data_IF_295760880337
#
_entry.id   IF_295760880337
#
_cell.length_a   1.000
_cell.length_b   1.000
_cell.length_c   1.000
_cell.angle_alpha   90.00
_cell.angle_beta   90.00
_cell.angle_gamma   90.00
#
_symmetry.space_group_name_H-M   'P 1'
#
loop_
_entity.id
_entity.type
_entity.pdbx_description
1 polymer ?
#
# COMPACT_ATOMS: atom_id res chain seq x y z
N UNK A 1 23.39 -18.82 -1.28
CA UNK A 1 24.15 -20.15 -0.72
C UNK A 1 23.51 -21.39 -1.21
N UNK A 2 22.32 -21.16 -1.20
CA UNK A 2 21.49 -22.15 -1.56
C UNK A 2 21.08 -22.57 -3.16
N UNK A 3 21.23 -21.50 -4.55
CA UNK A 3 21.14 -21.42 -5.65
C UNK A 3 22.61 -22.10 -5.85
N UNK A 4 24.27 -22.14 -5.44
CA UNK A 4 24.92 -22.28 -5.64
C UNK A 4 25.09 -24.22 -5.62
N UNK A 5 24.62 -25.19 -4.32
CA UNK A 5 24.56 -26.70 -4.14
C UNK A 5 23.98 -27.28 -5.31
N UNK A 6 22.90 -26.65 -6.10
CA UNK A 6 21.94 -27.17 -6.84
C UNK A 6 22.58 -27.24 -8.18
N UNK A 7 23.48 -26.10 -8.77
CA UNK A 7 24.08 -26.42 -10.10
C UNK A 7 24.99 -27.08 -10.50
N UNK A 8 25.49 -28.09 -9.10
CA UNK A 8 26.51 -29.02 -9.25
C UNK A 8 26.09 -29.96 -8.83
N UNK A 9 24.66 -30.83 -9.21
CA UNK A 9 24.37 -31.70 -9.44
C UNK A 9 24.08 -32.65 -10.84
N UNK A 10 25.54 -33.33 -11.31
CA UNK A 10 25.78 -33.66 -12.63
C UNK A 10 24.64 -34.43 -12.96
N UNK A 11 23.84 -33.66 -14.88
CA UNK A 11 22.92 -34.82 -15.24
C UNK A 11 23.46 -36.36 -15.26
N UNK A 12 23.08 -37.13 -14.43
CA UNK A 12 23.29 -38.61 -14.90
C UNK A 12 22.48 -38.95 -13.67
N UNK A 13 21.50 -38.87 -13.04
CA UNK A 13 21.14 -39.57 -12.17
C UNK A 13 19.26 -39.73 -12.57
N UNK A 14 18.62 -40.54 -12.68
CA UNK A 14 17.12 -40.44 -13.03
C UNK A 14 16.26 -39.07 -12.55
N UNK A 15 16.37 -38.17 -12.63
CA UNK A 15 15.54 -37.17 -12.39
C UNK A 15 14.14 -37.46 -12.59
N UNK A 16 13.66 -38.00 -11.36
CA UNK A 16 12.32 -38.34 -10.48
C UNK A 16 11.17 -37.21 -11.00
N UNK A 17 10.99 -37.13 -12.75
CA UNK A 17 10.30 -36.10 -13.09
C UNK A 17 8.68 -36.69 -12.18
N UNK A 18 7.99 -35.50 -12.05
CA UNK A 18 6.57 -35.23 -11.25
C UNK A 18 5.53 -34.80 -12.24
N UNK A 19 4.63 -35.48 -12.30
CA UNK A 19 3.24 -34.80 -12.98
C UNK A 19 2.86 -32.79 -11.95
N UNK A 20 2.43 -32.33 -12.87
CA UNK A 20 1.85 -30.88 -11.96
C UNK A 20 0.99 -31.43 -11.16
N UNK A 21 0.59 -32.08 -10.82
CA UNK A 21 -0.52 -32.21 -9.42
C UNK A 21 -0.11 -32.83 -8.47
N UNK A 22 1.45 -33.58 -8.35
CA UNK A 22 2.39 -33.79 -7.66
C UNK A 22 3.13 -32.67 -7.43
N UNK A 23 3.64 -31.88 -8.32
CA UNK A 23 4.27 -30.70 -7.93
C UNK A 23 3.52 -29.55 -7.24
N UNK A 24 2.26 -29.77 -7.11
CA UNK A 24 0.94 -28.77 -6.01
C UNK A 24 1.21 -29.83 -4.88
N UNK A 25 1.24 -30.55 -5.06
CA UNK A 25 1.14 -31.42 -3.61
C UNK A 25 2.12 -30.45 -3.03
N UNK A 26 3.22 -30.92 -3.44
CA UNK A 26 4.75 -30.90 -3.12
C UNK A 26 4.94 -29.70 -2.51
N UNK A 27 3.89 -28.82 -3.14
CA UNK A 27 4.96 -27.00 -3.06
C UNK A 27 3.40 -26.38 -2.30
N UNK A 28 2.10 -26.98 -2.07
CA UNK A 28 1.26 -26.26 -1.70
C UNK A 28 0.71 -25.55 -2.67
N UNK A 29 1.34 -25.11 -3.47
CA UNK A 29 0.93 -24.26 -5.12
C UNK A 29 -0.15 -24.76 -6.06
N UNK A 30 -0.92 -24.34 -6.11
CA UNK A 30 -2.23 -24.35 -6.98
C UNK A 30 -2.00 -24.98 -8.57
N UNK A 31 -2.52 -26.27 -9.00
CA UNK A 31 -2.19 -26.46 -10.42
C UNK A 31 -2.49 -24.82 -11.81
N UNK A 32 -2.94 -24.29 -11.28
CA UNK A 32 -3.18 -23.12 -12.01
C UNK A 32 -2.24 -21.91 -11.85
N UNK A 33 -2.15 -22.01 -10.57
CA UNK A 33 -0.45 -21.02 -10.24
C UNK A 33 0.82 -21.56 -11.04
N UNK A 34 0.61 -22.90 -10.94
CA UNK A 34 2.08 -23.48 -11.70
C UNK A 34 1.64 -23.43 -13.04
N UNK A 35 1.01 -23.58 -13.65
CA UNK A 35 1.05 -23.13 -14.92
C UNK A 35 0.71 -21.62 -15.65
N UNK A 36 0.51 -21.02 -14.38
CA UNK A 36 0.85 -20.02 -14.90
C UNK A 36 2.36 -19.16 -14.41
N UNK A 37 3.20 -19.61 -13.89
CA UNK A 37 4.71 -19.87 -13.81
C UNK A 37 4.85 -20.12 -14.58
N UNK A 38 4.95 -21.54 -15.15
CA UNK A 38 5.45 -21.78 -17.05
C UNK A 38 4.79 -20.75 -17.99
N UNK A 39 4.04 -20.06 -17.88
CA UNK A 39 3.53 -19.75 -18.79
C UNK A 39 4.74 -18.11 -18.72
N UNK A 40 4.49 -17.75 -17.77
CA UNK A 40 5.42 -16.57 -17.35
C UNK A 40 6.97 -16.98 -17.42
N UNK A 41 7.37 -18.13 -17.79
CA UNK A 41 8.80 -18.82 -18.24
C UNK A 41 9.83 -18.64 -16.47
N UNK A 42 8.74 -18.81 -15.53
CA UNK A 42 9.30 -18.79 -13.78
C UNK A 42 10.02 -19.88 -13.54
N UNK A 43 9.36 -20.77 -14.58
CA UNK A 43 9.45 -22.75 -14.03
C UNK A 43 9.74 -23.09 -15.60
N UNK A 44 10.66 -24.09 -15.61
CA UNK A 44 10.01 -24.94 -16.63
C UNK A 44 9.50 -26.28 -16.77
N UNK A 45 9.10 -26.99 -18.34
CA UNK A 45 8.85 -28.28 -17.61
C UNK A 45 9.29 -28.85 -18.80
N UNK A 46 9.44 -30.41 -19.37
CA UNK A 46 9.66 -31.15 -20.10
C UNK A 46 8.31 -32.09 -20.40
N UNK A 47 8.32 -32.37 -21.65
CA UNK A 47 7.56 -33.18 -22.47
C UNK A 47 7.97 -35.08 -22.48
N UNK A 48 7.58 -35.92 -21.68
CA UNK A 48 7.75 -37.00 -21.70
C UNK A 48 7.88 -37.51 -22.88
N UNK A 49 8.76 -38.41 -23.65
CA UNK A 49 8.21 -38.72 -25.02
C UNK A 49 7.41 -39.91 -25.41
N UNK A 50 7.20 -40.53 -24.12
CA UNK A 50 6.30 -41.91 -24.47
C UNK A 50 4.20 -41.19 -24.38
N UNK A 51 4.30 -40.08 -24.01
CA UNK A 51 2.90 -39.80 -23.47
C UNK A 51 2.37 -38.25 -23.58
N UNK A 52 3.27 -37.58 -24.16
CA UNK A 52 3.19 -36.00 -24.62
C UNK A 52 2.90 -35.05 -23.19
N UNK A 53 3.12 -35.94 -21.50
CA UNK A 53 2.11 -34.68 -20.96
C UNK A 53 3.79 -34.42 -20.14
N UNK A 54 3.43 -33.37 -19.42
CA UNK A 54 4.41 -32.78 -18.28
C UNK A 54 4.94 -32.87 -17.94
N UNK A 55 5.90 -32.84 -17.76
CA UNK A 55 6.89 -33.41 -16.39
C UNK A 55 7.98 -32.34 -16.06
N UNK A 56 8.33 -32.04 -14.27
CA UNK A 56 8.87 -30.84 -13.60
C UNK A 56 9.75 -31.85 -12.58
N UNK A 57 10.70 -31.31 -13.24
CA UNK A 57 12.48 -31.89 -12.07
C UNK A 57 12.35 -31.09 -10.89
N UNK A 58 13.75 -31.49 -10.19
CA UNK A 58 13.72 -30.94 -8.69
C UNK A 58 13.72 -29.54 -8.84
N UNK A 59 14.65 -29.27 -10.05
CA UNK A 59 14.68 -27.01 -10.39
C UNK A 59 13.69 -26.45 -10.23
N UNK A 60 12.44 -27.35 -11.16
CA UNK A 60 11.09 -26.47 -11.29
C UNK A 60 10.28 -26.53 -9.63
N UNK A 61 10.33 -27.11 -8.71
CA UNK A 61 10.24 -27.53 -7.55
C UNK A 61 11.03 -26.29 -6.82
N UNK A 62 12.44 -25.64 -6.63
CA UNK A 62 12.97 -24.98 -5.97
C UNK A 62 12.53 -23.93 -6.62
N UNK A 63 12.12 -23.35 -8.11
CA UNK A 63 12.09 -22.33 -8.93
C UNK A 63 10.60 -21.87 -7.93
N UNK A 64 10.13 -22.99 -7.90
CA UNK A 64 9.02 -22.35 -7.37
C UNK A 64 8.89 -21.67 -5.84
N UNK A 65 9.72 -22.74 -5.14
CA UNK A 65 9.49 -22.07 -3.55
C UNK A 65 10.32 -20.51 -3.87
N UNK A 66 11.48 -20.50 -4.93
CA UNK A 66 12.11 -19.10 -4.98
C UNK A 66 11.04 -18.17 -5.08
N UNK A 67 9.64 -18.33 -5.92
CA UNK A 67 9.22 -17.57 -6.50
C UNK A 67 8.10 -17.02 -5.47
N UNK A 68 7.78 -18.03 -4.52
CA UNK A 68 6.60 -18.34 -3.40
C UNK A 68 7.65 -17.52 -2.46
N UNK A 69 8.85 -17.24 -2.36
CA UNK A 69 9.88 -16.36 -1.51
C UNK A 69 9.48 -15.43 -1.52
N UNK A 70 10.03 -15.06 -2.95
CA UNK A 70 10.07 -13.42 -3.37
C UNK A 70 8.24 -12.68 -3.32
N UNK A 71 7.47 -13.45 -3.55
CA UNK A 71 6.18 -13.12 -3.87
C UNK A 71 5.71 -12.78 -2.14
N UNK A 72 6.08 -13.31 -1.16
CA UNK A 72 5.57 -13.03 -0.13
C UNK A 72 6.26 -11.55 0.56
N UNK A 73 7.50 -11.54 0.06
CA UNK A 73 8.22 -10.31 0.10
C UNK A 73 7.49 -9.16 -0.57
N UNK A 74 6.69 -9.19 -1.40
CA UNK A 74 6.08 -8.46 -1.84
C UNK A 74 6.81 -7.90 -3.26
N UNK A 75 7.76 -8.69 -3.92
CA UNK A 75 7.70 -8.53 -5.62
C UNK A 75 6.99 -8.88 -6.37
N UNK A 76 7.37 -8.42 -7.22
CA UNK A 76 6.48 -8.21 -8.62
C UNK A 76 6.85 -9.48 -9.34
N UNK A 77 5.90 -10.02 -10.23
CA UNK A 77 6.64 -11.31 -10.63
C UNK A 77 7.72 -10.53 -12.02
N UNK A 78 7.58 -10.06 -12.68
CA UNK A 78 8.31 -9.31 -13.11
C UNK A 78 9.82 -9.17 -12.58
N UNK A 79 9.71 -8.91 -11.17
CA UNK A 79 11.12 -8.36 -10.62
C UNK A 79 11.42 -9.80 -10.15
N UNK A 80 10.97 -11.10 -10.04
CA UNK A 80 10.64 -12.32 -9.73
C UNK A 80 11.86 -13.30 -11.11
N UNK A 81 11.06 -12.47 -12.36
CA UNK A 81 11.76 -13.40 -13.24
C UNK A 81 12.84 -12.54 -13.70
N UNK A 82 13.30 -11.75 -13.49
CA UNK A 82 14.07 -10.95 -13.63
C UNK A 82 15.38 -11.68 -12.66
N UNK A 83 15.24 -11.72 -11.34
CA UNK A 83 16.07 -12.29 -10.85
C UNK A 83 16.27 -13.77 -10.90
N UNK A 84 15.40 -14.44 -11.27
CA UNK A 84 15.63 -16.52 -11.77
C UNK A 84 16.30 -16.26 -13.10
N UNK A 85 16.16 -15.09 -13.78
CA UNK A 85 16.92 -15.26 -15.25
C UNK A 85 18.33 -14.83 -14.87
N UNK A 86 18.60 -14.02 -14.52
CA UNK A 86 20.08 -13.06 -14.42
C UNK A 86 21.14 -13.66 -13.38
N UNK A 87 20.32 -14.31 -11.80
CA UNK A 87 20.96 -14.35 -10.61
C UNK A 87 21.94 -14.10 -10.24
N UNK A 88 21.57 -12.60 -10.55
CA UNK A 88 22.72 -11.42 -9.88
C UNK A 88 22.50 -10.85 -8.63
N UNK A 89 23.41 -11.25 -7.71
CA UNK A 89 23.42 -10.69 -6.36
C UNK A 89 23.41 -9.38 -6.08
N UNK A 90 23.66 -8.12 -7.02
CA UNK A 90 23.65 -6.94 -6.87
C UNK A 90 22.15 -6.08 -7.23
N UNK A 91 21.88 -7.30 -8.09
CA UNK A 91 20.25 -6.85 -8.46
C UNK A 91 19.28 -7.41 -7.27
N UNK A 92 19.95 -8.61 -6.76
CA UNK A 92 18.80 -8.96 -5.28
C UNK A 92 19.25 -8.35 -4.26
N UNK A 93 20.15 -7.52 -3.89
CA UNK A 93 20.29 -6.49 -3.74
C UNK A 93 19.12 -5.12 -3.14
N UNK A 94 19.76 -4.21 -4.63
CA UNK A 94 18.89 -3.48 -4.95
C UNK A 94 17.13 -3.63 -4.76
N UNK A 95 16.75 -4.93 -5.12
CA UNK A 95 15.70 -4.92 -5.28
C UNK A 95 15.00 -4.85 -4.00
N UNK A 96 15.73 -5.95 -2.89
CA UNK A 96 15.56 -5.79 -1.20
C UNK A 96 15.46 -4.70 -0.56
N UNK A 97 16.99 -3.67 -0.77
CA UNK A 97 16.81 -2.53 -0.02
C UNK A 97 15.50 -1.80 -0.83
N UNK A 98 15.20 -1.51 -2.05
CA UNK A 98 14.33 -0.42 -2.49
C UNK A 98 12.97 -1.59 -1.55
N UNK A 99 12.45 -2.30 -1.63
CA UNK A 99 11.56 -2.78 -0.95
C UNK A 99 11.30 -2.85 0.36
N UNK A 100 12.63 -2.67 1.27
CA UNK A 100 12.13 -2.42 2.75
C UNK A 100 12.47 -0.90 2.75
N UNK A 101 12.59 0.10 1.79
CA UNK A 101 12.44 1.54 1.75
C UNK A 101 10.87 1.95 1.95
N UNK A 102 10.40 0.39 1.02
CA UNK A 102 8.57 0.85 0.34
C UNK A 102 7.94 0.56 1.80
N UNK A 103 8.50 -0.41 2.72
CA UNK A 103 7.61 -1.16 3.48
C UNK A 103 7.81 -0.12 4.27
N UNK A 104 8.97 0.60 4.87
CA UNK A 104 9.00 1.89 5.98
C UNK A 104 8.20 2.76 5.95
N UNK A 105 8.56 3.29 4.47
CA UNK A 105 7.17 4.12 4.00
C UNK A 105 5.40 4.07 4.63
N UNK A 106 5.12 2.36 4.01
CA UNK A 106 3.79 2.06 4.37
C UNK A 106 3.94 1.95 5.39
N UNK A 107 4.42 1.07 6.39
CA UNK A 107 4.34 1.51 8.18
C UNK A 107 4.31 2.99 8.42
N UNK A 108 4.68 3.32 8.35
CA UNK A 108 5.00 5.13 8.23
C UNK A 108 3.65 5.68 8.20
N UNK A 109 3.13 5.41 6.93
CA UNK A 109 1.18 5.78 6.93
C UNK A 109 0.65 5.35 7.64
N UNK A 110 0.59 4.08 7.81
CA UNK A 110 -0.21 2.91 8.58
C UNK A 110 -0.31 3.74 10.36
N UNK A 111 0.83 4.15 10.24
CA UNK A 111 0.76 4.50 11.99
C UNK A 111 0.42 6.06 12.21
N UNK A 112 0.65 7.10 11.48
CA UNK A 112 -0.43 8.09 11.38
C UNK A 112 -1.56 8.14 10.81
N UNK A 113 -2.13 6.78 10.14
CA UNK A 113 -3.47 6.40 10.02
C UNK A 113 -4.31 6.50 11.50
N UNK A 114 -3.39 5.40 12.19
CA UNK A 114 -3.62 4.71 13.37
C UNK A 114 -3.93 5.91 14.52
N UNK A 115 -3.23 6.69 14.64
CA UNK A 115 -3.05 7.57 15.45
C UNK A 115 -4.01 8.83 15.24
N UNK A 116 -4.42 9.16 13.76
CA UNK A 116 -5.40 10.24 13.41
C UNK A 116 -7.03 9.31 14.00
N UNK A 117 -7.15 7.77 13.53
CA UNK A 117 -8.47 7.33 14.05
C UNK A 117 -8.12 6.98 15.67
N UNK A 118 -7.23 6.90 16.24
CA UNK A 118 -7.22 7.21 18.11
C UNK A 118 -7.40 8.22 18.70
N UNK A 119 -7.03 9.64 17.61
CA UNK A 119 -7.48 10.73 18.64
C UNK A 119 -9.00 10.85 18.00
N UNK A 120 -10.04 10.71 16.91
CA UNK A 120 -11.15 10.83 16.68
C UNK A 120 -11.58 9.73 17.87
N UNK A 121 -11.36 9.31 18.15
CA UNK A 121 -11.93 8.00 19.31
C UNK A 121 -12.40 8.72 20.49
N UNK A 122 -11.03 8.90 20.93
CA UNK A 122 -10.85 10.23 22.19
C UNK A 122 -11.59 11.20 22.12
N UNK A 123 -12.46 12.29 20.74
CA UNK A 123 -12.97 13.46 20.54
C UNK A 123 -14.04 12.63 20.72
N UNK A 124 -14.90 11.23 20.14
CA UNK A 124 -16.03 10.68 20.29
C UNK A 124 -16.65 10.17 21.73
N UNK A 125 -15.24 10.08 22.50
CA UNK A 125 -15.72 9.31 23.40
C UNK A 125 -16.10 10.82 24.69
N UNK A 126 -15.35 11.79 24.19
CA UNK A 126 -15.30 12.99 25.36
C UNK A 126 -17.23 13.90 24.59
N UNK A 127 -17.59 13.65 23.93
CA UNK A 127 -18.45 14.28 22.97
C UNK A 127 -19.59 14.59 24.06
N UNK A 128 -20.02 13.40 24.79
CA UNK A 128 -21.51 13.31 25.22
C UNK A 128 -21.00 14.08 26.70
N UNK A 129 -19.59 13.96 27.46
CA UNK A 129 -19.62 15.11 28.55
C UNK A 129 -19.21 16.74 28.12
N UNK A 130 -19.13 16.54 27.11
CA UNK A 130 -19.22 18.07 25.88
C UNK A 130 -20.27 18.59 25.51
N UNK A 131 -21.64 17.75 25.45
CA UNK A 131 -22.60 18.16 24.99
C UNK A 131 -23.65 19.21 25.89
N UNK A 132 -24.17 19.97 25.19
CA UNK A 132 -24.50 21.37 25.62
C UNK A 132 -23.74 22.44 26.89
N UNK A 133 -22.23 22.22 26.38
CA UNK A 133 -21.72 23.13 27.57
C UNK A 133 -21.06 23.83 26.59
N UNK A 134 -20.33 24.99 27.50
CA UNK A 134 -19.21 26.01 26.47
C UNK A 134 -18.09 25.21 26.80
N UNK A 135 -16.97 25.51 25.95
CA UNK A 135 -15.79 25.47 26.30
C UNK A 135 -14.74 26.27 25.51
N UNK A 136 -13.75 26.78 25.90
CA UNK A 136 -12.52 27.64 25.56
C UNK A 136 -11.72 26.81 25.98
N UNK A 137 -10.96 26.03 24.62
CA UNK A 137 -9.78 26.13 24.29
C UNK A 137 -9.01 26.42 23.45
N UNK A 138 -7.49 26.07 23.35
CA UNK A 138 -6.06 26.73 22.69
C UNK A 138 -6.59 26.06 21.08
N UNK A 139 -6.45 27.13 20.22
CA UNK A 139 -7.03 26.23 19.01
C UNK A 139 -5.27 26.94 18.50
N UNK A 140 -5.19 25.40 17.23
CA UNK A 140 -3.95 25.74 16.78
C UNK A 140 -4.30 26.70 15.79
N UNK A 141 -3.12 27.06 15.20
CA UNK A 141 -3.25 27.78 13.31
C UNK A 141 -3.60 27.03 12.36
N UNK A 142 -5.18 27.60 12.04
CA UNK A 142 -5.31 26.69 10.74
C UNK A 142 -4.96 27.84 9.09
N UNK A 143 -4.84 26.64 8.34
CA UNK A 143 -4.60 27.48 7.10
C UNK A 143 -6.48 26.84 7.01
N UNK A 144 -7.51 28.30 6.77
CA UNK A 144 -8.70 28.35 6.17
C UNK A 144 -8.76 28.53 4.95
N UNK A 145 -9.70 27.62 3.84
CA UNK A 145 -10.21 28.03 2.76
C UNK A 145 -11.46 28.34 2.74
N UNK A 146 -11.68 29.02 3.04
CA UNK A 146 -13.41 29.40 2.98
C UNK A 146 -14.28 29.32 1.38
N UNK A 147 -15.20 28.28 1.49
CA UNK A 147 -16.20 28.20 0.49
C UNK A 147 -17.24 28.38 0.36
N UNK A 148 -17.97 28.91 1.74
CA UNK A 148 -19.35 29.65 1.27
C UNK A 148 -19.17 31.07 2.38
N UNK A 149 -19.61 31.95 1.77
CA UNK A 149 -20.49 32.92 2.41
C UNK A 149 -21.51 32.82 2.52
N UNK A 150 -22.22 32.89 3.85
CA UNK A 150 -23.44 32.22 4.35
C UNK A 150 -23.89 30.93 3.75
N UNK A 151 -25.06 30.39 3.15
CA UNK A 151 -25.37 29.86 2.44
C UNK A 151 -24.77 29.37 1.26
N UNK A 152 -24.59 30.16 0.13
CA UNK A 152 -24.04 30.54 -0.82
C UNK A 152 -22.62 29.90 -1.22
N UNK A 153 -22.15 29.63 -2.11
CA UNK A 153 -20.64 29.12 -2.67
C UNK A 153 -20.23 30.19 -3.16
N UNK A 154 -18.49 29.87 -2.74
CA UNK A 154 -17.93 31.36 -3.25
C UNK A 154 -18.07 31.07 -5.19
N UNK A 155 -17.60 32.12 -5.64
CA UNK A 155 -17.04 31.56 -6.95
C UNK A 155 -15.66 30.75 -7.33
N UNK A 156 -15.66 30.48 -8.05
CA UNK A 156 -14.68 29.16 -8.91
C UNK A 156 -13.28 30.18 -9.03
N UNK A 157 -13.43 31.22 -9.31
CA UNK A 157 -12.28 32.22 -9.15
C UNK A 157 -11.90 32.21 -7.90
N UNK A 158 -12.53 32.63 -6.94
CA UNK A 158 -12.25 32.69 -5.54
C UNK A 158 -11.92 31.69 -5.01
N UNK A 159 -11.81 30.54 -5.32
CA UNK A 159 -11.26 28.96 -4.95
C UNK A 159 -10.15 28.81 -5.57
N UNK A 160 -9.69 29.28 -6.56
CA UNK A 160 -8.64 28.75 -7.30
C UNK A 160 -7.16 29.34 -6.62
N UNK A 161 -6.27 30.10 -5.66
CA UNK A 161 -5.48 30.72 -5.74
C UNK A 161 -4.36 30.56 -4.69
N UNK A 162 -4.20 29.02 -4.68
CA UNK A 162 -3.17 28.44 -3.76
C UNK A 162 -2.43 27.17 -3.59
N UNK A 163 -2.77 26.70 -4.82
CA UNK A 163 -2.49 25.73 -5.42
C UNK A 163 -2.54 24.19 -4.64
N UNK A 164 -3.28 24.76 -3.13
CA UNK A 164 -3.50 23.55 -2.08
C UNK A 164 -4.08 22.10 -2.54
N UNK A 165 -4.27 21.23 -2.75
CA UNK A 165 -5.45 20.33 -2.75
C UNK A 165 -5.80 19.86 -1.67
N UNK A 166 -6.99 20.49 -0.99
CA UNK A 166 -7.14 19.64 0.48
C UNK A 166 -7.67 18.31 0.80
N UNK A 167 -8.41 17.49 -0.74
CA UNK A 167 -8.01 16.06 -0.91
C UNK A 167 -7.33 15.47 -0.32
N UNK A 168 -5.96 15.81 -0.78
CA UNK A 168 -4.65 15.38 -0.34
C UNK A 168 -4.40 15.25 1.47
N UNK A 169 -5.07 16.60 2.20
CA UNK A 169 -5.35 16.73 3.37
C UNK A 169 -6.48 15.62 4.26
N UNK A 170 -7.49 15.33 3.41
CA UNK A 170 -8.78 15.32 3.82
C UNK A 170 -9.02 14.25 4.84
N UNK A 171 -8.15 13.65 5.54
CA UNK A 171 -7.67 13.02 7.01
C UNK A 171 -7.12 13.46 7.54
N UNK A 172 -6.73 14.83 7.72
CA UNK A 172 -6.30 16.27 8.73
C UNK A 172 -6.89 17.01 8.30
N UNK A 173 -7.94 16.94 7.47
CA UNK A 173 -8.39 18.59 7.21
C UNK A 173 -9.76 18.72 7.97
N UNK A 174 -10.48 19.86 8.76
CA UNK A 174 -11.84 19.91 9.47
C UNK A 174 -12.64 20.55 8.85
N UNK A 175 -13.97 20.65 8.65
CA UNK A 175 -14.76 21.54 8.50
C UNK A 175 -15.10 22.54 9.40
N UNK A 176 -14.75 23.73 9.16
CA UNK A 176 -14.56 24.72 10.05
C UNK A 176 -15.91 25.81 9.68
N UNK A 177 -16.48 26.33 10.99
CA UNK A 177 -17.47 27.55 10.39
C UNK A 177 -16.70 28.81 10.95
N UNK A 178 -16.50 29.87 10.08
CA UNK A 178 -15.81 31.38 10.86
C UNK A 178 -17.71 31.90 10.72
N UNK A 179 -17.42 32.87 12.24
CA UNK A 179 -19.19 33.76 12.48
C UNK A 179 -18.11 35.06 12.57
N UNK A 180 -18.78 35.79 11.76
CA UNK A 180 -18.87 37.26 11.55
C UNK A 180 -19.29 38.02 13.46
N UNK A 181 -18.92 39.13 13.66
CA UNK A 181 -19.30 39.78 15.15
C UNK A 181 -20.94 40.08 14.66
N UNK A 182 -21.76 40.19 13.45
CA UNK A 182 -22.91 40.61 12.66
C UNK A 182 -23.94 39.59 12.99
N UNK A 183 -23.05 38.06 13.04
CA UNK A 183 -23.74 36.92 13.35
C UNK A 183 -23.95 36.48 14.92
N UNK A 184 -23.56 37.39 15.84
CA UNK A 184 -23.16 37.80 17.21
C UNK A 184 -24.88 38.70 17.42
N UNK A 185 -25.35 39.75 16.48
CA UNK A 185 -25.73 40.64 16.53
C UNK A 185 -27.22 40.12 16.23
N UNK A 186 -27.27 38.83 15.38
CA UNK A 186 -28.60 38.31 15.34
C UNK A 186 -28.46 38.11 13.42
N UNK A 187 -27.92 38.56 12.97
CA UNK A 187 -27.28 38.50 11.12
C UNK A 187 -26.97 36.73 10.86
N UNK A 188 -28.02 35.97 11.20
CA UNK A 188 -27.69 34.51 11.29
C UNK A 188 -26.99 34.01 9.73
N UNK A 189 -26.98 35.14 8.75
CA UNK A 189 -26.31 34.85 7.37
C UNK A 189 -25.28 34.85 7.51
N UNK A 190 -24.60 35.97 8.84
CA UNK A 190 -23.23 36.30 8.55
C UNK A 190 -22.24 35.22 9.03
N UNK A 191 -22.29 34.38 8.55
CA UNK A 191 -20.80 33.09 8.51
C UNK A 191 -19.92 32.54 7.15
N UNK A 192 -18.82 32.01 7.55
CA UNK A 192 -18.75 31.57 6.29
C UNK A 192 -18.52 30.05 6.49
N UNK A 193 -18.15 28.71 6.18
CA UNK A 193 -18.17 27.57 5.98
C UNK A 193 -16.95 27.61 5.06
N UNK A 194 -15.73 26.40 5.14
CA UNK A 194 -15.09 25.47 4.91
C UNK A 194 -14.34 24.42 5.57
N UNK A 195 -13.27 24.62 4.60
CA UNK A 195 -12.18 23.14 5.17
C UNK A 195 -10.59 24.06 6.04
N UNK A 196 -10.31 24.09 6.94
CA UNK A 196 -9.12 23.98 7.46
C UNK A 196 -8.48 22.91 7.46
N UNK A 197 -7.06 23.15 7.70
CA UNK A 197 -5.54 22.43 7.31
C UNK A 197 -5.03 23.12 9.08
N UNK A 198 -4.88 21.99 10.26
CA UNK A 198 -3.89 22.56 11.21
C UNK A 198 -2.40 22.69 10.36
N UNK A 199 -1.94 23.85 11.29
CA UNK A 199 -0.55 24.19 10.38
C UNK A 199 0.42 23.77 12.07
N UNK A 200 1.02 22.97 12.10
CA UNK A 200 2.17 22.73 12.89
C UNK A 200 3.48 23.61 12.88
N UNK A 201 3.66 24.57 13.76
CA UNK A 201 4.27 25.91 13.55
C UNK A 201 5.88 25.47 13.95
N UNK A 202 6.16 23.96 14.02
CA UNK A 202 7.21 23.30 14.30
C UNK A 202 8.03 22.32 13.54
N UNK A 203 7.89 22.81 11.72
CA UNK A 203 8.78 22.51 10.74
C UNK A 203 9.03 23.96 10.31
#
# INVERSE_FOLDING_TARGET
YIITVIANIQAGEIMNEKTVGMLSKFTGVSVHTIKYYEKLGLISSSRREQSNYRSYDVKSCTDIYECMKYRNMGFSLKDIQLLLKEGDNALLSSLLEKRSQELATEVTELLNTRELIENYRKELADLDRRLGKWYIEDCPDFYFRRQTKGLNYMDEASCESDGINLAEYAPKSSSLLELSPEYFKGDLSAFSWGHGISVDTDN
#
